data_IF_510868732639
#
_entry.id   IF_510868732639
#
_cell.length_a   1.000
_cell.length_b   1.000
_cell.length_c   1.000
_cell.angle_alpha   90.00
_cell.angle_beta   90.00
_cell.angle_gamma   90.00
#
_symmetry.space_group_name_H-M   'P 1'
#
loop_
_entity.id
_entity.type
_entity.pdbx_description
1 polymer ?
#
# COMPACT_ATOMS: atom_id res chain seq x y z
N UNK A 1 -11.39 22.86 -5.83
CA UNK A 1 -9.87 22.63 -6.90
C UNK A 1 -10.12 21.55 -7.78
N UNK A 2 -9.56 21.53 -9.08
CA UNK A 2 -9.84 20.90 -10.05
C UNK A 2 -8.49 19.94 -9.76
N UNK A 3 -8.46 18.68 -10.18
CA UNK A 3 -7.26 17.92 -10.61
C UNK A 3 -6.38 18.50 -11.64
N UNK A 4 -5.29 18.98 -11.31
CA UNK A 4 -4.30 19.35 -12.66
C UNK A 4 -3.83 18.12 -12.90
N UNK A 5 -3.60 18.15 -14.58
CA UNK A 5 -3.00 16.88 -15.10
C UNK A 5 -1.39 17.16 -14.71
N UNK A 6 -0.44 16.38 -14.02
CA UNK A 6 1.29 16.46 -14.08
C UNK A 6 1.68 15.37 -14.24
N UNK A 7 2.97 15.59 -14.80
CA UNK A 7 4.05 15.37 -15.59
C UNK A 7 4.57 13.97 -14.97
N UNK A 8 4.62 12.93 -13.79
CA UNK A 8 5.40 11.91 -12.93
C UNK A 8 4.07 11.40 -12.46
N UNK A 9 3.71 10.25 -13.59
CA UNK A 9 2.85 8.99 -13.54
C UNK A 9 3.36 7.93 -14.59
N UNK A 10 3.95 6.68 -13.92
CA UNK A 10 4.65 5.71 -14.86
C UNK A 10 3.53 4.88 -15.07
N UNK A 11 2.36 5.11 -14.70
CA UNK A 11 1.58 3.84 -15.03
C UNK A 11 0.74 4.62 -15.73
N UNK A 12 0.75 5.90 -16.67
CA UNK A 12 -0.44 6.38 -17.32
C UNK A 12 -0.79 5.41 -18.62
N UNK A 13 -1.99 5.37 -18.52
CA UNK A 13 -3.00 4.44 -19.72
C UNK A 13 -1.92 2.80 -19.37
N UNK A 14 -1.65 2.49 -18.48
CA UNK A 14 -1.61 1.17 -17.82
C UNK A 14 -2.50 0.44 -17.47
N UNK A 15 -3.05 0.92 -16.52
CA UNK A 15 -4.49 0.92 -15.74
C UNK A 15 -5.48 0.91 -16.06
N UNK A 16 -6.32 0.24 -15.27
CA UNK A 16 -7.51 -0.16 -15.66
C UNK A 16 -8.73 -0.49 -14.74
N UNK A 17 -9.85 -0.05 -14.14
CA UNK A 17 -10.33 -0.44 -13.35
C UNK A 17 -11.37 -1.56 -13.64
N UNK A 18 -11.91 -2.29 -13.05
CA UNK A 18 -13.42 -3.55 -13.06
C UNK A 18 -14.68 -2.90 -14.15
N UNK A 19 -14.85 -1.98 -14.59
CA UNK A 19 -15.46 -1.58 -15.36
C UNK A 19 -14.79 -1.17 -17.37
N UNK A 20 -13.44 -1.59 -16.93
CA UNK A 20 -12.29 -1.37 -18.30
C UNK A 20 -12.30 0.66 -18.11
N UNK A 21 -12.52 1.08 -17.32
CA UNK A 21 -12.26 2.40 -17.34
C UNK A 21 -10.63 2.89 -17.21
N UNK A 22 -10.10 3.16 -17.71
CA UNK A 22 -8.69 3.72 -17.90
C UNK A 22 -8.31 4.92 -16.56
N UNK A 23 -7.47 4.18 -15.72
CA UNK A 23 -6.95 5.21 -14.47
C UNK A 23 -6.30 6.18 -14.86
N UNK A 24 -6.27 7.75 -14.45
CA UNK A 24 -5.48 8.82 -15.74
C UNK A 24 -5.06 9.48 -13.71
N UNK A 25 -3.61 9.87 -14.19
CA UNK A 25 -3.07 10.22 -13.01
C UNK A 25 -3.30 11.94 -12.39
N UNK A 26 -3.21 12.44 -11.37
CA UNK A 26 -3.61 13.86 -11.31
C UNK A 26 -2.84 13.79 -9.82
N UNK A 27 -2.78 15.16 -9.81
CA UNK A 27 -1.82 15.62 -8.46
C UNK A 27 -2.82 16.95 -7.87
N UNK A 28 -2.76 16.71 -6.03
CA UNK A 28 -3.79 17.56 -5.64
C UNK A 28 -2.91 18.52 -4.34
N UNK A 29 -3.03 19.90 -4.38
CA UNK A 29 -1.79 20.18 -3.16
C UNK A 29 -3.22 20.17 -2.41
N UNK A 30 -2.50 20.05 -0.84
CA UNK A 30 -3.28 20.01 0.21
C UNK A 30 -2.76 21.78 0.31
N UNK A 31 -3.01 22.23 1.80
CA UNK A 31 -3.74 23.18 2.25
C UNK A 31 -2.23 23.72 3.32
N UNK A 32 -1.40 22.89 3.36
CA UNK A 32 0.13 22.55 3.88
C UNK A 32 1.18 22.77 2.85
N UNK A 33 0.73 22.67 1.83
CA UNK A 33 2.12 22.91 0.63
C UNK A 33 1.96 21.38 0.30
N UNK A 34 1.97 20.50 1.14
CA UNK A 34 1.81 18.43 1.09
C UNK A 34 1.33 18.42 -0.56
N UNK A 35 2.17 18.00 -1.88
CA UNK A 35 1.59 17.42 -3.10
C UNK A 35 1.17 16.04 -2.54
N UNK A 36 0.15 15.58 -3.22
CA UNK A 36 -0.55 14.23 -3.38
C UNK A 36 -0.73 13.62 -4.63
N UNK A 37 -0.17 12.66 -4.87
CA UNK A 37 -0.23 11.93 -6.43
C UNK A 37 -1.67 10.87 -6.48
N UNK A 38 -2.34 10.89 -6.94
CA UNK A 38 -3.62 10.12 -7.25
C UNK A 38 -3.51 9.26 -8.76
N UNK A 39 -4.39 8.15 -9.00
CA UNK A 39 -4.82 7.52 -10.30
C UNK A 39 -6.57 7.53 -10.20
N UNK A 40 -7.24 7.91 -11.45
CA UNK A 40 -8.35 8.07 -11.14
C UNK A 40 -9.49 7.62 -12.44
N UNK A 41 -10.37 7.00 -12.02
CA UNK A 41 -11.30 6.86 -13.05
C UNK A 41 -11.75 7.59 -13.95
N UNK A 42 -11.51 7.73 -15.20
CA UNK A 42 -11.51 8.88 -16.21
C UNK A 42 -12.83 9.10 -16.06
N UNK A 43 -14.23 8.20 -15.68
CA UNK A 43 -15.45 9.38 -15.76
C UNK A 43 -15.82 9.77 -14.33
N UNK A 44 -14.83 10.41 -13.66
CA UNK A 44 -15.04 11.02 -12.18
C UNK A 44 -14.06 12.28 -12.65
N UNK A 45 -13.29 12.24 -14.18
CA UNK A 45 -12.54 13.43 -14.12
C UNK A 45 -13.94 14.42 -15.66
N UNK A 46 -14.22 13.46 -16.34
CA UNK A 46 -15.24 14.31 -17.15
C UNK A 46 -17.06 13.80 -16.82
N UNK A 47 -17.27 13.02 -16.69
CA UNK A 47 -18.38 12.42 -16.07
C UNK A 47 -19.35 13.23 -14.51
N UNK A 48 -18.36 13.44 -13.62
CA UNK A 48 -18.86 13.74 -12.65
C UNK A 48 -18.48 12.90 -11.40
N UNK A 49 -19.84 12.88 -10.20
CA UNK A 49 -19.64 12.18 -9.41
C UNK A 49 -20.42 10.91 -9.25
N UNK A 50 -19.33 9.83 -9.42
CA UNK A 50 -19.60 8.22 -9.95
C UNK A 50 -19.45 7.49 -8.56
N UNK A 51 -20.48 6.87 -7.86
CA UNK A 51 -20.00 6.39 -6.93
C UNK A 51 -19.60 4.72 -7.43
N UNK A 52 -19.23 4.36 -8.27
CA UNK A 52 -17.83 3.14 -8.93
C UNK A 52 -17.09 3.59 -9.42
N UNK A 53 -16.75 5.38 -9.54
CA UNK A 53 -15.28 5.47 -9.98
C UNK A 53 -14.00 4.96 -9.30
N UNK A 54 -13.17 5.12 -9.33
CA UNK A 54 -11.73 4.57 -8.22
C UNK A 54 -11.43 5.70 -8.43
N UNK A 55 -10.58 6.14 -7.38
CA UNK A 55 -9.84 7.15 -6.68
C UNK A 55 -8.40 6.67 -6.07
N UNK A 56 -7.04 6.07 -6.75
CA UNK A 56 -6.15 5.53 -5.90
C UNK A 56 -5.11 6.09 -5.93
N UNK A 57 -4.26 6.28 -4.52
CA UNK A 57 -3.19 7.14 -4.36
C UNK A 57 -1.82 6.41 -5.07
N UNK A 58 -1.26 7.07 -5.55
CA UNK A 58 -0.30 6.90 -6.81
C UNK A 58 1.06 6.10 -6.35
N UNK A 59 1.33 6.59 -4.69
CA UNK A 59 2.19 5.79 -4.28
C UNK A 59 2.63 4.82 -3.99
N UNK A 60 1.52 4.45 -3.46
CA UNK A 60 0.79 2.93 -3.39
C UNK A 60 0.70 2.63 -4.41
N UNK A 61 -0.28 2.65 -5.01
CA UNK A 61 -0.13 1.75 -6.36
C UNK A 61 1.20 1.41 -7.17
N UNK A 62 2.19 2.34 -7.36
CA UNK A 62 2.96 2.21 -8.11
C UNK A 62 4.17 1.34 -6.99
N UNK A 63 3.89 1.52 -5.56
CA UNK A 63 5.03 0.53 -5.17
C UNK A 63 4.90 -0.48 -4.83
N UNK A 64 3.29 -1.05 -4.70
CA UNK A 64 2.53 -2.09 -4.99
C UNK A 64 2.93 -2.83 -6.22
N UNK A 65 2.74 -2.74 -7.51
CA UNK A 65 3.16 -3.64 -8.28
C UNK A 65 4.46 -3.43 -8.67
N UNK A 66 5.65 -2.83 -8.31
CA UNK A 66 6.58 -2.67 -8.73
C UNK A 66 7.04 -4.00 -7.40
N UNK A 67 6.68 -3.96 -6.53
CA UNK A 67 7.27 -5.18 -5.90
C UNK A 67 6.42 -6.29 -6.27
N UNK A 68 5.10 -6.70 -6.48
CA UNK A 68 4.88 -8.23 -7.61
C UNK A 68 5.19 -8.26 -8.57
N UNK A 69 5.51 -6.97 -9.26
CA UNK A 69 6.52 -7.43 -10.31
C UNK A 69 8.22 -8.12 -10.34
N UNK A 70 8.87 -7.09 -9.18
CA UNK A 70 10.14 -7.62 -8.71
C UNK A 70 10.12 -9.06 -8.12
N UNK A 71 9.13 -9.32 -7.45
CA UNK A 71 9.39 -10.62 -7.02
C UNK A 71 9.04 -11.58 -8.27
N UNK A 72 7.73 -11.73 -8.84
CA UNK A 72 7.59 -12.88 -9.75
C UNK A 72 8.83 -12.91 -10.47
N UNK A 73 9.03 -11.71 -11.42
CA UNK A 73 10.22 -11.96 -12.18
C UNK A 73 11.21 -12.75 -11.45
N UNK A 74 11.60 -11.98 -10.37
CA UNK A 74 13.07 -13.03 -9.71
C UNK A 74 12.63 -14.42 -9.64
N UNK A 75 11.55 -14.48 -9.03
CA UNK A 75 11.21 -15.91 -8.76
C UNK A 75 10.87 -16.81 -9.90
N UNK A 76 10.02 -16.47 -11.33
CA UNK A 76 10.44 -17.04 -12.13
C UNK A 76 11.88 -17.17 -13.58
N UNK A 77 12.41 -16.57 -13.02
CA UNK A 77 14.20 -16.23 -13.57
C UNK A 77 14.65 -17.51 -12.67
N UNK A 78 14.80 -17.53 -11.13
CA UNK A 78 15.48 -17.85 -10.50
C UNK A 78 15.41 -19.78 -10.56
N UNK A 79 13.97 -19.64 -10.57
CA UNK A 79 13.42 -20.80 -11.12
C UNK A 79 13.80 -21.66 -12.85
N UNK A 80 14.16 -20.64 -13.44
CA UNK A 80 14.69 -21.13 -14.92
C UNK A 80 12.62 -21.35 -15.86
N UNK A 81 12.09 -20.86 -15.33
CA UNK A 81 10.70 -20.75 -15.41
C UNK A 81 10.31 -19.51 -16.86
N UNK A 82 10.80 -18.52 -16.65
CA UNK A 82 10.98 -16.81 -16.93
C UNK A 82 12.04 -17.74 -18.50
N UNK A 83 13.13 -18.08 -18.31
CA UNK A 83 14.02 -18.64 -19.73
C UNK A 83 14.50 -19.62 -19.63
N UNK A 84 13.43 -21.08 -19.96
CA UNK A 84 14.21 -22.17 -19.79
C UNK A 84 15.70 -22.83 -20.11
N UNK A 85 16.44 -22.26 -21.18
CA UNK A 85 17.19 -22.43 -21.85
C UNK A 85 18.55 -21.39 -21.13
N UNK A 86 18.25 -20.49 -20.31
CA UNK A 86 19.21 -19.50 -20.00
C UNK A 86 20.48 -20.11 -19.55
N UNK A 87 22.11 -19.61 -20.05
CA UNK A 87 23.01 -20.43 -19.26
C UNK A 87 23.40 -19.77 -17.76
N UNK A 88 23.58 -20.49 -16.73
CA UNK A 88 23.68 -19.79 -15.18
C UNK A 88 24.44 -18.71 -15.20
N UNK A 89 25.66 -17.99 -16.12
CA UNK A 89 26.44 -16.89 -15.68
C UNK A 89 25.38 -15.96 -16.77
N UNK A 90 24.32 -15.72 -17.58
CA UNK A 90 23.47 -14.92 -17.88
C UNK A 90 22.45 -14.90 -16.94
N UNK A 91 21.87 -15.90 -16.29
CA UNK A 91 20.97 -15.93 -15.06
C UNK A 91 21.70 -15.19 -13.85
N UNK A 92 22.51 -15.24 -13.87
CA UNK A 92 23.07 -14.26 -12.95
C UNK A 92 23.18 -12.73 -13.06
N UNK A 93 23.52 -12.28 -14.31
CA UNK A 93 23.71 -11.18 -14.99
C UNK A 93 22.18 -10.57 -14.89
N UNK A 94 21.39 -11.55 -15.31
CA UNK A 94 19.84 -11.24 -15.52
C UNK A 94 19.36 -10.77 -14.06
N UNK A 95 19.49 -11.59 -13.25
CA UNK A 95 19.05 -11.41 -11.78
C UNK A 95 20.11 -10.19 -10.66
N UNK A 96 20.79 -9.32 -11.36
CA UNK A 96 21.81 -8.44 -11.08
C UNK A 96 21.11 -7.25 -11.25
N UNK A 97 20.82 -7.45 -12.71
CA UNK A 97 19.96 -6.37 -13.43
C UNK A 97 18.54 -5.87 -13.21
N UNK A 98 18.01 -7.20 -12.76
CA UNK A 98 16.71 -6.97 -12.31
C UNK A 98 16.81 -6.52 -10.95
N UNK A 99 17.36 -7.03 -10.21
CA UNK A 99 17.23 -6.24 -8.56
C UNK A 99 18.54 -4.65 -8.48
N UNK A 100 18.90 -4.78 -9.52
CA UNK A 100 19.47 -3.24 -10.11
C UNK A 100 18.18 -2.10 -10.01
N UNK A 101 16.93 -2.86 -10.93
CA UNK A 101 16.05 -1.14 -11.20
C UNK A 101 15.65 -0.73 -9.82
N UNK A 102 15.02 0.63 -9.94
CA UNK A 102 14.31 1.42 -8.96
C UNK A 102 12.64 1.33 -9.63
N UNK A 103 11.51 1.87 -8.43
CA UNK A 103 10.33 1.61 -8.85
C UNK A 103 10.04 1.91 -9.88
N UNK A 104 10.63 3.35 -10.68
CA UNK A 104 10.64 3.42 -12.28
C UNK A 104 10.57 2.45 -13.08
N UNK A 105 11.66 2.39 -13.28
CA UNK A 105 11.83 1.07 -14.21
C UNK A 105 11.09 -0.22 -14.32
N UNK A 106 10.98 -0.57 -13.01
CA UNK A 106 10.31 -1.66 -12.72
C UNK A 106 8.39 -1.76 -13.48
N UNK A 107 8.01 -0.71 -13.07
CA UNK A 107 6.84 0.29 -13.76
C UNK A 107 6.63 0.44 -14.93
N UNK A 108 8.35 0.42 -15.67
CA UNK A 108 8.33 0.62 -16.85
C UNK A 108 8.12 -0.60 -18.05
N UNK A 109 8.52 -1.67 -17.36
CA UNK A 109 8.00 -3.28 -18.16
C UNK A 109 6.80 -3.29 -17.66
N UNK A 110 5.54 -3.10 -17.03
CA UNK A 110 4.19 -3.27 -17.43
C UNK A 110 3.92 -2.75 -18.61
N UNK A 111 2.80 -3.37 -19.20
CA UNK A 111 2.25 -3.01 -20.55
C UNK A 111 1.10 -2.81 -19.95
N UNK A 112 0.66 -3.67 -19.44
CA UNK A 112 -1.25 -3.17 -18.67
C UNK A 112 -1.32 -3.72 -17.08
N UNK A 113 -2.05 -3.55 -16.67
CA UNK A 113 -2.73 -3.56 -15.55
C UNK A 113 -4.36 -3.63 -15.10
N UNK A 114 -5.02 -4.16 -15.15
CA UNK A 114 -6.22 -4.98 -14.70
C UNK A 114 -6.57 -4.90 -13.24
N UNK A 115 -7.32 -3.86 -12.33
CA UNK A 115 -7.81 -4.27 -11.55
C UNK A 115 -9.08 -4.45 -10.92
N UNK A 116 -8.89 -5.03 -9.50
CA UNK A 116 -10.84 -5.13 -9.22
C UNK A 116 -10.67 -5.33 -7.86
N UNK A 117 -11.25 -5.17 -6.92
CA UNK A 117 -11.21 -5.06 -5.43
C UNK A 117 -10.61 -6.05 -4.76
N UNK A 118 -10.55 -7.19 -5.37
CA UNK A 118 -9.76 -8.31 -4.78
C UNK A 118 -8.63 -8.96 -5.67
N UNK A 119 -8.42 -7.81 -7.04
CA UNK A 119 -7.35 -9.14 -7.73
C UNK A 119 -6.25 -7.90 -8.58
N UNK A 120 -5.28 -7.58 -9.13
CA UNK A 120 -4.41 -7.02 -9.73
C UNK A 120 -4.11 -7.91 -10.82
N UNK A 121 -4.42 -8.30 -11.89
CA UNK A 121 -3.43 -8.97 -12.86
C UNK A 121 -2.64 -7.76 -14.19
N UNK A 122 -1.73 -8.33 -14.14
CA UNK A 122 -0.26 -7.67 -14.57
C UNK A 122 -0.02 -8.48 -15.71
N UNK A 123 0.53 -7.53 -16.86
CA UNK A 123 0.85 -7.68 -17.98
C UNK A 123 2.26 -7.27 -18.18
N UNK A 124 2.93 -7.56 -18.75
CA UNK A 124 4.47 -7.28 -18.65
C UNK A 124 5.12 -7.22 -20.40
N UNK A 125 5.33 -6.02 -20.96
CA UNK A 125 5.90 -5.62 -21.84
C UNK A 125 6.90 -6.72 -22.20
N UNK A 126 7.12 -8.02 -23.23
CA UNK A 126 7.58 -8.78 -23.38
C UNK A 126 9.53 -8.20 -23.79
N UNK A 127 9.36 -7.26 -25.01
CA UNK A 127 10.20 -6.52 -25.44
C UNK A 127 11.31 -5.83 -24.39
N UNK A 128 10.55 -4.88 -23.24
CA UNK A 128 11.35 -4.11 -22.20
C UNK A 128 11.69 -5.60 -21.56
N UNK A 129 11.44 -6.32 -21.03
CA UNK A 129 11.84 -7.57 -20.54
C UNK A 129 12.59 -8.65 -21.05
N UNK A 130 12.34 -9.04 -22.43
CA UNK A 130 13.45 -9.32 -22.85
C UNK A 130 14.91 -8.44 -22.91
N UNK A 131 14.94 -7.21 -23.46
CA UNK A 131 15.72 -6.79 -23.07
C UNK A 131 16.68 -6.19 -21.47
N UNK A 132 15.64 -6.37 -20.58
CA UNK A 132 16.04 -6.36 -19.40
C UNK A 132 17.48 -7.73 -19.11
N UNK A 133 16.93 -8.46 -19.51
CA UNK A 133 17.54 -10.28 -19.34
C UNK A 133 18.20 -10.55 -20.00
N UNK A 134 18.67 -9.56 -21.05
CA UNK A 134 19.22 -9.82 -21.72
C UNK A 134 19.27 -11.75 -23.23
N UNK A 135 17.53 -11.96 -23.35
CA UNK A 135 17.46 -12.89 -23.92
C UNK A 135 16.20 -12.31 -25.37
N UNK A 136 16.47 -13.22 -26.16
CA UNK A 136 15.42 -12.89 -27.56
C UNK A 136 13.74 -13.67 -27.39
N UNK A 137 13.42 -12.17 -27.16
CA UNK A 137 11.98 -13.25 -26.51
C UNK A 137 10.97 -14.37 -27.34
N UNK A 138 11.45 -14.35 -28.40
CA UNK A 138 11.20 -16.18 -28.68
C UNK A 138 11.51 -17.22 -27.80
N UNK A 139 12.46 -16.81 -26.85
CA UNK A 139 13.42 -18.14 -25.93
C UNK A 139 12.79 -17.60 -24.26
N UNK A 140 11.58 -16.79 -24.70
CA UNK A 140 11.16 -16.23 -22.88
C UNK A 140 9.83 -17.02 -23.21
N UNK A 141 9.57 -17.95 -21.77
CA UNK A 141 8.28 -18.12 -21.79
C UNK A 141 6.94 -17.34 -20.97
N UNK A 142 6.14 -16.60 -22.07
CA UNK A 142 5.22 -15.69 -22.20
C UNK A 142 4.30 -15.96 -20.79
N UNK A 143 3.74 -16.94 -20.66
CA UNK A 143 3.10 -17.53 -19.51
C UNK A 143 3.83 -16.78 -18.11
N UNK A 144 4.74 -16.68 -17.98
CA UNK A 144 5.34 -15.71 -16.93
C UNK A 144 6.00 -14.64 -16.82
N UNK A 145 5.36 -13.89 -17.70
CA UNK A 145 4.63 -12.32 -18.26
C UNK A 145 3.29 -12.16 -17.85
N UNK A 146 2.62 -13.13 -17.22
CA UNK A 146 1.42 -12.11 -17.13
C UNK A 146 0.96 -12.80 -15.86
N UNK A 147 1.00 -12.17 -14.51
CA UNK A 147 0.44 -12.45 -13.47
C UNK A 147 -0.80 -12.04 -12.93
N UNK A 148 -1.42 -12.64 -11.63
CA UNK A 148 -2.58 -12.28 -11.50
C UNK A 148 -2.62 -12.51 -9.80
N UNK A 149 -2.36 -11.16 -9.09
CA UNK A 149 -2.27 -11.17 -7.37
C UNK A 149 -3.41 -10.93 -6.94
N UNK A 150 -3.54 -11.82 -5.62
CA UNK A 150 -4.57 -11.03 -4.85
C UNK A 150 -4.33 -10.21 -4.02
N UNK A 151 -5.42 -8.87 -4.26
CA UNK A 151 -5.49 -7.74 -3.48
C UNK A 151 -6.39 -7.56 -2.78
N UNK A 152 -6.65 -6.14 -1.63
CA UNK A 152 -7.28 -6.26 -0.79
C UNK A 152 -7.76 -4.50 -1.04
N UNK A 153 -8.76 -3.92 -2.07
CA UNK A 153 -8.88 -2.59 -2.19
C UNK A 153 -9.92 -2.48 -1.43
N UNK A 154 -10.31 -1.26 -0.62
CA UNK A 154 -11.43 -0.47 0.33
C UNK A 154 -11.81 0.51 -0.25
N UNK A 155 -13.20 0.77 -0.20
CA UNK A 155 -13.75 1.97 -0.48
C UNK A 155 -13.74 2.75 1.23
N UNK A 156 -13.21 3.76 1.12
CA UNK A 156 -13.58 4.62 2.24
C UNK A 156 -14.50 5.78 2.31
N UNK A 157 -15.50 5.74 3.44
CA UNK A 157 -16.84 7.01 3.69
C UNK A 157 -17.37 6.57 2.44
N UNK A 158 -18.72 6.71 2.08
CA UNK A 158 -19.72 6.91 1.34
C UNK A 158 -19.62 7.56 0.06
N UNK A 159 -19.14 7.18 -0.69
CA UNK A 159 -18.73 7.80 -2.56
C UNK A 159 -17.52 7.42 -2.55
N UNK A 160 -17.68 8.05 -4.25
CA UNK A 160 -16.15 7.49 -4.98
C UNK A 160 -14.76 7.43 -4.37
N UNK A 161 -14.56 7.62 -3.45
CA UNK A 161 -12.86 7.50 -2.67
C UNK A 161 -12.66 6.02 -2.51
N UNK A 162 -11.78 5.25 -3.10
CA UNK A 162 -10.94 4.19 -3.41
C UNK A 162 -10.35 4.43 -2.28
N UNK A 163 -9.31 3.83 -1.29
CA UNK A 163 -8.63 3.72 -0.36
C UNK A 163 -7.65 2.57 -0.57
N UNK A 164 -6.61 2.69 -1.52
CA UNK A 164 -5.45 1.06 -0.65
C UNK A 164 -5.52 0.77 0.55
N UNK A 165 -5.86 -0.39 1.06
CA UNK A 165 -5.84 -0.39 2.69
C UNK A 165 -4.48 -1.90 2.72
N UNK A 166 -4.26 -2.76 1.62
CA UNK A 166 -3.25 -3.42 1.52
C UNK A 166 -3.09 -4.15 0.14
N UNK A 167 -1.63 -4.62 -0.01
CA UNK A 167 -1.20 -5.97 -0.92
C UNK A 167 0.00 -6.38 -0.12
N UNK A 168 -0.38 -7.79 1.26
CA UNK A 168 -0.66 -8.02 2.21
C UNK A 168 -0.04 -6.37 3.19
N UNK A 169 -0.59 -7.11 4.43
CA UNK A 169 -1.61 -6.15 5.07
C UNK A 169 0.15 -4.45 5.08
N UNK A 170 -0.67 -3.42 4.55
CA UNK A 170 0.34 -2.18 5.21
C UNK A 170 0.28 -1.78 6.36
N UNK A 171 1.32 -1.29 7.17
CA UNK A 171 0.85 -1.34 8.49
C UNK A 171 0.15 -0.04 8.33
N UNK A 172 -0.36 0.45 9.29
CA UNK A 172 -1.26 1.42 9.67
C UNK A 172 -0.31 2.62 10.43
N UNK A 173 0.57 3.28 9.42
CA UNK A 173 1.39 4.22 10.08
C UNK A 173 1.22 5.35 11.36
N UNK A 174 -0.28 5.51 10.66
CA UNK A 174 -0.81 6.87 11.66
C UNK A 174 -1.34 5.96 12.99
N UNK A 175 -1.89 4.68 13.14
CA UNK A 175 -1.77 4.11 14.27
C UNK A 175 -0.62 3.82 14.97
N UNK A 176 0.52 3.18 14.27
CA UNK A 176 1.65 2.67 14.82
C UNK A 176 2.40 4.06 15.71
N UNK A 177 2.26 5.04 14.76
CA UNK A 177 2.44 6.82 15.89
C UNK A 177 1.84 6.65 16.71
N UNK A 178 0.30 6.76 16.37
CA UNK A 178 0.14 7.13 18.02
C UNK A 178 -0.04 5.83 19.10
N UNK A 179 0.39 4.40 18.92
CA UNK A 179 1.00 3.61 19.33
C UNK A 179 2.02 4.19 20.64
N UNK A 180 3.34 4.20 19.40
CA UNK A 180 4.34 4.92 20.27
C UNK A 180 4.53 6.30 20.90
N UNK A 181 3.86 7.12 20.41
CA UNK A 181 3.13 8.10 21.51
C UNK A 181 2.79 8.08 23.03
N UNK A 182 1.78 7.10 22.46
CA UNK A 182 1.12 6.30 23.78
C UNK A 182 2.32 6.07 24.87
N UNK A 183 3.20 4.92 24.38
CA UNK A 183 4.09 3.76 25.12
C UNK A 183 4.97 5.19 25.95
N UNK A 184 5.73 6.13 24.95
CA UNK A 184 6.38 7.22 25.38
C UNK A 184 6.07 8.26 26.37
N UNK A 185 4.21 8.45 26.21
CA UNK A 185 3.47 9.03 27.85
C UNK A 185 3.97 8.64 29.08
N UNK A 186 3.45 6.95 28.72
CA UNK A 186 3.73 6.40 29.78
C UNK A 186 4.58 6.03 30.23
N UNK A 187 6.48 6.10 29.97
CA UNK A 187 7.43 6.06 29.85
C UNK A 187 7.84 7.38 30.98
N UNK A 188 6.75 8.84 30.03
CA UNK A 188 7.47 9.83 30.91
C UNK A 188 6.59 10.09 32.28
N UNK A 189 5.20 9.48 32.32
CA UNK A 189 4.80 9.10 33.33
C UNK A 189 5.48 8.55 34.69
N UNK A 190 5.81 7.25 34.03
CA UNK A 190 6.64 6.61 35.14
C UNK A 190 8.09 7.66 35.48
N UNK A 191 8.26 8.33 34.85
CA UNK A 191 9.82 9.19 35.14
C UNK A 191 9.22 10.36 36.44
N UNK A 192 7.91 10.59 36.69
CA UNK A 192 7.35 11.48 37.40
C UNK A 192 7.16 12.87 36.90
N UNK A 193 6.62 12.56 35.65
CA UNK A 193 5.60 14.16 34.89
C UNK A 193 4.64 13.83 35.11
N UNK A 194 3.92 14.56 35.32
CA UNK A 194 2.47 15.03 35.47
C UNK A 194 1.64 15.10 34.14
N UNK A 195 0.41 14.45 34.23
CA UNK A 195 -0.59 14.78 33.11
C UNK A 195 -0.78 16.48 33.01
N UNK A 196 -0.86 17.19 33.88
CA UNK A 196 -0.91 18.25 33.56
C UNK A 196 0.57 18.49 32.40
N UNK A 197 1.59 18.46 32.79
CA UNK A 197 2.92 19.09 31.97
C UNK A 197 2.78 18.47 30.51
N UNK A 198 2.24 17.08 30.44
CA UNK A 198 1.99 16.51 28.98
C UNK A 198 1.16 17.33 28.40
N UNK A 199 0.22 17.44 28.67
CA UNK A 199 -1.54 18.56 28.17
C UNK A 199 -0.10 19.91 27.69
N UNK A 200 0.23 20.64 28.45
CA UNK A 200 1.26 21.94 28.61
C UNK A 200 2.16 21.52 26.86
N UNK A 201 2.91 20.37 27.09
CA UNK A 201 3.72 19.98 26.48
C UNK A 201 3.49 19.55 24.48
N UNK A 202 1.99 18.94 24.83
CA UNK A 202 1.86 18.23 23.39
C UNK A 202 0.27 19.15 22.97
N UNK A 203 -0.39 20.36 23.88
CA UNK A 203 -1.27 20.98 23.29
C UNK A 203 -2.73 20.17 23.55
N UNK A 204 -2.85 18.99 23.86
CA UNK A 204 -3.60 18.32 24.01
C UNK A 204 -4.39 17.79 25.04
N UNK A 205 -6.18 17.91 25.50
CA UNK A 205 -6.43 17.72 26.45
C UNK A 205 -6.12 16.43 27.52
N UNK A 206 -6.27 16.54 29.10
CA UNK A 206 -6.01 15.71 29.64
C UNK A 206 -6.70 14.53 29.27
N UNK A 207 -8.17 14.77 29.10
CA UNK A 207 -9.33 13.38 28.84
C UNK A 207 -9.03 13.04 27.59
N UNK A 208 -7.87 13.48 26.49
CA UNK A 208 -7.69 13.27 24.81
C UNK A 208 -6.31 11.69 25.28
N UNK A 209 -5.63 12.85 26.37
CA UNK A 209 -3.92 11.82 27.03
C UNK A 209 -4.85 10.90 27.33
N UNK A 210 -5.66 10.84 28.35
CA UNK A 210 -6.03 9.09 28.64
C UNK A 210 -6.56 8.54 28.30
N UNK A 211 -7.54 8.95 27.27
CA UNK A 211 -8.03 7.97 26.28
C UNK A 211 -6.87 7.02 25.10
N UNK A 212 -5.85 7.98 24.93
CA UNK A 212 -4.87 7.09 23.59
C UNK A 212 -3.65 6.97 24.72
N UNK A 213 -3.22 7.03 26.01
CA UNK A 213 -2.43 6.12 26.74
C UNK A 213 -3.08 4.40 26.82
N UNK A 214 -4.30 4.43 26.39
CA UNK A 214 -5.22 3.05 26.39
C UNK A 214 -3.96 2.02 25.49
N UNK A 215 -3.33 2.87 24.08
CA UNK A 215 -3.37 2.46 23.18
C UNK A 215 -1.67 1.84 23.59
N UNK A 216 -1.00 2.27 24.76
CA UNK A 216 0.28 1.70 25.29
C UNK A 216 -0.28 -0.02 25.82
N UNK A 217 -1.43 -0.23 26.04
CA UNK A 217 -1.61 -1.68 27.14
C UNK A 217 -2.24 -2.50 25.40
N UNK A 218 -2.05 -1.98 24.19
CA UNK A 218 -1.89 -3.07 23.61
C UNK A 218 -1.27 -4.86 23.53
N UNK A 219 -2.33 -5.87 23.60
CA UNK A 219 -1.50 -7.12 23.01
C UNK A 219 -0.19 -6.78 22.47
N UNK A 220 0.81 -7.51 22.67
CA UNK A 220 1.46 -7.90 21.79
C UNK A 220 1.18 -8.34 20.46
N UNK A 221 0.43 -9.29 20.32
CA UNK A 221 -0.36 -10.45 19.27
C UNK A 221 -0.79 -9.11 18.29
N UNK A 222 -1.98 -8.35 18.95
CA UNK A 222 -2.53 -7.30 18.04
C UNK A 222 -1.35 -5.94 17.89
N UNK A 223 -0.98 -5.64 18.46
CA UNK A 223 0.25 -5.30 17.78
C UNK A 223 1.42 -5.51 16.54
N UNK A 224 2.11 -6.72 16.97
CA UNK A 224 2.55 -7.67 15.05
C UNK A 224 1.48 -7.35 14.72
N UNK A 225 0.26 -7.88 14.44
CA UNK A 225 -1.27 -7.25 13.43
C UNK A 225 -0.95 -6.03 12.77
N UNK A 226 -1.30 -4.92 13.83
CA UNK A 226 -1.43 -3.81 13.51
C UNK A 226 0.49 -3.79 12.35
N UNK A 227 1.32 -4.01 13.03
CA UNK A 227 2.62 -3.53 12.12
C UNK A 227 2.25 -4.35 10.90
N UNK A 228 2.38 -5.70 10.83
CA UNK A 228 2.04 -6.89 9.91
C UNK A 228 1.13 -5.97 9.11
N UNK A 229 -0.11 -5.21 9.39
CA UNK A 229 -1.17 -5.02 8.66
C UNK A 229 -2.14 -6.05 8.11
N UNK A 230 -2.00 -7.41 9.15
CA UNK A 230 -2.42 -8.45 8.40
C UNK A 230 -4.15 -8.57 9.38
N UNK A 231 -4.51 -7.66 9.88
CA UNK A 231 -5.90 -7.59 10.56
C UNK A 231 -6.98 -7.65 9.61
N UNK A 232 -7.68 -8.58 9.67
CA UNK A 232 -8.89 -8.89 9.01
C UNK A 232 -10.21 -7.85 9.21
N UNK A 233 -9.98 -6.82 10.32
CA UNK A 233 -10.58 -5.48 10.83
C UNK A 233 -9.83 -4.20 10.49
N UNK A 234 -10.52 -2.98 10.37
CA UNK A 234 -10.11 -1.69 9.89
C UNK A 234 -9.72 -1.61 11.53
N UNK A 235 -8.44 -1.35 11.80
CA UNK A 235 -8.47 -1.05 13.33
C UNK A 235 -8.64 0.26 12.96
N UNK A 236 -8.97 0.85 13.72
CA UNK A 236 -8.72 2.34 13.79
C UNK A 236 -8.12 2.88 15.38
N UNK A 237 -8.05 4.06 15.71
CA UNK A 237 -7.14 4.62 16.71
C UNK A 237 -8.99 4.94 17.27
N UNK A 238 -9.84 5.18 16.86
CA UNK A 238 -11.11 5.66 17.64
C UNK A 238 -11.82 4.24 17.98
N UNK A 239 -11.62 3.11 17.55
CA UNK A 239 -11.87 1.78 18.03
C UNK A 239 -10.83 1.26 19.06
N UNK A 240 -9.93 1.39 19.17
CA UNK A 240 -8.68 1.06 20.02
C UNK A 240 -8.56 1.85 21.48
N UNK A 241 -9.32 3.08 21.40
CA UNK A 241 -9.41 4.33 22.65
C UNK A 241 -10.68 4.14 23.38
N UNK A 242 -11.72 3.23 22.67
CA UNK A 242 -13.72 3.27 22.84
C UNK A 242 -12.98 2.58 24.33
N UNK A 243 -14.57 2.77 25.35
CA UNK A 243 -14.74 2.29 26.69
C UNK A 243 -14.90 0.90 26.75
N UNK A 244 -14.81 -0.33 25.51
CA UNK A 244 -15.37 -1.32 25.35
C UNK A 244 -13.75 -2.19 24.97
N UNK A 245 -12.85 -1.76 25.43
CA UNK A 245 -11.38 -2.34 24.96
C UNK A 245 -10.95 -2.83 26.26
N UNK A 246 -11.22 -3.91 26.52
CA UNK A 246 -10.39 -5.25 27.59
C UNK A 246 -9.52 -4.54 27.39
N UNK A 247 -9.12 -4.76 29.36
CA UNK A 247 -7.50 -4.43 29.62
C UNK A 247 -6.96 -5.80 29.31
N UNK A 248 -7.65 -7.08 29.37
CA UNK A 248 -6.99 -8.02 29.62
C UNK A 248 -6.46 -8.44 27.90
N UNK A 249 -5.83 -9.31 28.07
CA UNK A 249 -4.99 -9.13 26.30
C UNK A 249 -5.70 -10.47 25.80
N UNK A 250 -6.14 -11.37 26.04
CA UNK A 250 -6.71 -12.50 25.73
C UNK A 250 -8.14 -11.89 25.27
N UNK A 251 -8.69 -11.32 26.12
CA UNK A 251 -10.27 -10.76 25.51
C UNK A 251 -10.01 -9.41 24.30
N UNK A 252 -8.54 -9.06 24.45
CA UNK A 252 -8.44 -8.38 23.14
C UNK A 252 -8.07 -8.86 21.74
N UNK A 253 -7.28 -10.14 21.96
CA UNK A 253 -7.48 -10.71 21.14
C UNK A 253 -8.76 -11.37 20.85
N UNK A 254 -9.16 -12.12 21.34
CA UNK A 254 -10.91 -12.57 21.05
C UNK A 254 -11.63 -11.44 20.13
N UNK A 255 -11.71 -9.69 20.76
CA UNK A 255 -12.39 -9.11 20.25
C UNK A 255 -11.91 -8.44 18.68
N UNK A 256 -10.58 -8.66 18.59
CA UNK A 256 -10.17 -7.87 17.48
C UNK A 256 -8.80 -8.70 16.50
N UNK A 257 -9.23 -9.86 16.91
CA UNK A 257 -8.45 -11.28 15.62
C UNK A 257 -8.77 -12.09 15.62
N UNK A 258 -10.60 -12.22 16.37
CA UNK A 258 -11.09 -13.29 16.37
C UNK A 258 -10.34 -14.72 16.91
#
# INVERSE_FOLDING_TARGET
KHPSRGPSAYLVGKVFDETGDRLTPSKSKKSSGRVVRYYYSNRLISGGADPTGWRLRADMLEQLLSEIVGTRLSEALSQFRLAPRIKPHELNDATDRLAALDTKETLDLIARVDLSETKASIQLDVDKVGALVQIETNKLNLDYLRTEEPIVLRKRTNGSKLTWIGYKGEPNHALIRAIVTAQAWVDEIKDGKTINALTKSHGISSTMIWKRISLAFLSPKLIAEIIGGTSIHELTIEMLISKDVPLDWAEQEAMFLG
#
